data_IF_997951410600
#
_entry.id   IF_997951410600
#
_cell.length_a   1.000
_cell.length_b   1.000
_cell.length_c   1.000
_cell.angle_alpha   90.00
_cell.angle_beta   90.00
_cell.angle_gamma   90.00
#
_symmetry.space_group_name_H-M   'P 1'
#
loop_
_entity.id
_entity.type
_entity.pdbx_description
1 polymer ?
#
# COMPACT_ATOMS: atom_id res chain seq x y z
N UNK A 1 12.29 -30.34 -5.23
CA UNK A 1 10.84 -29.33 -5.98
C UNK A 1 11.53 -28.24 -5.37
N UNK A 2 12.23 -27.37 -5.79
CA UNK A 2 12.17 -25.67 -5.29
C UNK A 2 10.55 -25.09 -5.30
N UNK A 3 10.90 -24.38 -3.36
CA UNK A 3 9.68 -23.58 -3.58
C UNK A 3 10.04 -22.00 -3.87
N UNK A 4 9.50 -21.22 -5.40
CA UNK A 4 9.58 -20.14 -5.48
C UNK A 4 9.62 -19.32 -4.33
N UNK A 5 10.12 -18.04 -4.72
CA UNK A 5 9.92 -16.78 -3.67
C UNK A 5 8.63 -16.38 -4.83
N UNK A 6 8.20 -15.84 -3.93
CA UNK A 6 6.80 -14.97 -4.12
C UNK A 6 7.03 -14.43 -5.81
N UNK A 7 6.16 -14.50 -6.48
CA UNK A 7 5.84 -14.04 -8.18
C UNK A 7 4.33 -13.26 -7.97
N UNK A 8 4.49 -12.42 -8.75
CA UNK A 8 2.85 -11.37 -9.22
C UNK A 8 2.33 -12.58 -10.04
N UNK A 9 1.29 -12.25 -10.09
CA UNK A 9 -0.01 -12.91 -10.95
C UNK A 9 -0.71 -11.63 -11.64
N UNK A 10 -0.70 -11.54 -12.68
CA UNK A 10 -1.28 -10.21 -13.38
C UNK A 10 -2.16 -11.44 -14.53
N UNK A 11 -2.99 -10.84 -14.48
CA UNK A 11 -4.55 -11.14 -15.39
C UNK A 11 -4.75 -10.22 -16.48
N UNK A 12 -5.60 -10.55 -17.76
CA UNK A 12 -5.97 -9.89 -18.76
C UNK A 12 -6.45 -8.35 -18.30
N UNK A 13 -7.51 -8.55 -16.94
CA UNK A 13 -8.00 -7.32 -16.95
C UNK A 13 -7.14 -6.13 -16.26
N UNK A 14 -5.80 -6.88 -15.76
CA UNK A 14 -5.34 -5.94 -15.19
C UNK A 14 -4.37 -5.18 -16.08
N UNK A 15 -4.21 -5.42 -17.12
CA UNK A 15 -3.43 -5.45 -18.19
C UNK A 15 -4.47 -4.16 -18.90
N UNK A 16 -5.82 -4.62 -19.02
CA UNK A 16 -6.28 -3.25 -19.46
C UNK A 16 -6.75 -2.64 -18.66
N UNK A 17 -6.78 -2.42 -17.31
CA UNK A 17 -6.49 -1.62 -16.84
C UNK A 17 -6.08 -0.26 -16.44
N UNK A 18 -4.75 -1.24 -16.55
CA UNK A 18 -3.60 0.07 -16.82
C UNK A 18 -3.19 0.46 -17.63
N UNK A 19 -3.36 -0.23 -19.15
CA UNK A 19 -4.16 0.58 -20.59
C UNK A 19 -5.11 1.92 -20.51
N UNK A 20 -6.17 1.31 -19.67
CA UNK A 20 -7.06 2.41 -19.92
C UNK A 20 -6.65 3.62 -18.88
N UNK A 21 -5.68 3.46 -17.63
CA UNK A 21 -5.58 4.40 -16.89
C UNK A 21 -4.78 5.63 -17.59
N UNK A 22 -3.55 4.69 -18.13
CA UNK A 22 -2.79 5.85 -19.19
C UNK A 22 -3.04 6.28 -20.42
N UNK A 23 -4.04 6.03 -20.99
CA UNK A 23 -5.26 6.82 -21.59
C UNK A 23 -6.14 7.29 -21.39
N UNK A 24 -6.22 7.86 -20.22
CA UNK A 24 -6.99 8.78 -19.32
C UNK A 24 -6.45 9.99 -19.29
N UNK A 25 -7.15 11.12 -19.08
CA UNK A 25 -6.69 12.48 -19.27
C UNK A 25 -6.03 12.73 -17.82
N UNK A 26 -6.05 11.89 -16.94
CA UNK A 26 -5.79 11.78 -15.74
C UNK A 26 -4.64 11.03 -15.27
N UNK A 27 -3.14 11.81 -15.16
CA UNK A 27 -2.07 10.36 -15.19
C UNK A 27 -1.13 10.55 -13.39
N UNK A 28 -1.83 11.40 -13.10
CA UNK A 28 -1.30 12.05 -11.84
C UNK A 28 -2.79 11.99 -10.66
N UNK A 29 -2.92 11.90 -9.21
CA UNK A 29 -3.49 12.09 -8.74
C UNK A 29 -4.91 11.88 -9.24
N UNK A 30 -5.62 11.11 -10.11
CA UNK A 30 -7.11 10.76 -10.88
C UNK A 30 -7.93 10.19 -10.16
N UNK A 31 -8.87 9.88 -10.86
CA UNK A 31 -10.53 9.05 -10.08
C UNK A 31 -9.82 7.80 -9.82
N UNK A 32 -8.95 7.18 -10.50
CA UNK A 32 -8.57 5.86 -9.84
C UNK A 32 -7.58 5.70 -8.87
N UNK A 33 -7.22 7.00 -8.51
CA UNK A 33 -6.60 7.05 -6.66
C UNK A 33 -8.15 7.15 -5.71
N UNK A 34 -8.99 7.71 -5.78
CA UNK A 34 -9.77 8.20 -5.07
C UNK A 34 -11.00 6.27 -5.21
N UNK A 35 -11.05 6.04 -6.57
CA UNK A 35 -11.72 4.69 -6.37
C UNK A 35 -11.02 3.34 -5.50
N UNK A 36 -9.55 3.43 -5.36
CA UNK A 36 -8.67 2.32 -5.23
C UNK A 36 -8.87 2.79 -3.39
N UNK A 37 -8.84 4.11 -2.86
CA UNK A 37 -8.75 4.36 -1.22
C UNK A 37 -10.46 3.97 -1.27
N UNK A 38 -11.39 4.09 -1.98
CA UNK A 38 -12.56 3.80 -1.44
C UNK A 38 -12.74 2.49 -1.69
N UNK A 39 -12.52 1.36 -2.66
CA UNK A 39 -12.24 0.18 -2.29
C UNK A 39 -11.38 -0.40 -1.29
N UNK A 40 -10.20 -0.12 -0.64
CA UNK A 40 -9.73 -0.25 0.67
C UNK A 40 -10.38 0.15 1.79
N UNK A 41 -11.21 1.21 1.34
CA UNK A 41 -12.19 1.58 3.07
C UNK A 41 -13.09 0.43 3.23
N UNK A 42 -13.94 0.17 2.17
CA UNK A 42 -14.78 -0.66 2.03
C UNK A 42 -14.31 -2.04 2.45
N UNK A 43 -13.46 -2.73 2.12
CA UNK A 43 -12.72 -4.15 2.15
C UNK A 43 -12.24 -3.98 3.77
N UNK A 44 -11.95 -2.80 4.11
CA UNK A 44 -10.54 -3.08 5.75
C UNK A 44 -12.35 -2.18 6.70
N UNK A 45 -13.20 -1.56 6.35
CA UNK A 45 -14.10 -1.16 7.27
C UNK A 45 -13.76 0.25 7.87
N UNK A 46 -12.25 0.96 7.38
CA UNK A 46 -11.65 1.83 7.89
C UNK A 46 -12.83 3.09 6.98
N UNK A 47 -12.35 3.95 7.99
CA UNK A 47 -13.72 5.39 7.96
C UNK A 47 -13.20 6.38 6.81
N UNK A 48 -11.63 5.72 6.61
CA UNK A 48 -11.41 6.95 5.41
C UNK A 48 -9.72 6.08 5.18
N UNK A 49 -8.94 6.08 3.37
CA UNK A 49 -7.85 5.39 3.32
C UNK A 49 -7.19 6.24 2.35
N UNK A 50 -6.21 6.43 2.57
CA UNK A 50 -4.98 7.52 1.85
C UNK A 50 -4.20 6.44 0.85
N UNK A 51 -3.86 6.87 -0.16
CA UNK A 51 -2.62 6.15 -1.13
C UNK A 51 -1.33 6.57 -1.06
N UNK A 52 -0.64 5.97 -0.92
CA UNK A 52 0.67 6.60 -1.01
C UNK A 52 1.63 5.79 -1.83
N UNK A 53 3.15 6.26 -2.07
CA UNK A 53 4.18 6.46 -3.01
C UNK A 53 4.37 4.38 -3.18
N UNK A 54 4.71 3.81 -1.82
CA UNK A 54 5.05 2.28 -1.62
C UNK A 54 4.57 2.31 -0.16
N UNK A 55 4.78 0.80 -0.16
CA UNK A 55 4.48 0.37 1.42
C UNK A 55 5.37 1.05 2.74
N UNK A 56 6.50 1.40 2.29
CA UNK A 56 7.26 1.98 3.54
C UNK A 56 6.98 3.22 3.43
N UNK A 57 6.11 4.23 2.83
CA UNK A 57 5.68 5.72 2.99
C UNK A 57 4.62 5.41 3.69
N UNK A 58 3.48 4.16 3.33
CA UNK A 58 2.41 3.83 3.96
C UNK A 58 2.85 3.48 5.41
N UNK A 59 3.64 2.57 6.28
CA UNK A 59 4.30 2.48 7.09
C UNK A 59 4.49 3.89 7.89
N UNK A 60 5.18 4.49 7.14
CA UNK A 60 5.73 5.95 7.78
C UNK A 60 4.30 7.08 8.20
N UNK A 61 3.60 6.74 7.53
CA UNK A 61 2.37 7.36 7.87
C UNK A 61 1.68 7.30 8.75
N UNK A 62 1.79 5.61 9.12
CA UNK A 62 0.49 4.97 9.98
C UNK A 62 1.86 4.69 11.10
N UNK A 63 2.91 5.19 11.37
CA UNK A 63 3.86 5.16 13.28
C UNK A 63 3.65 6.69 13.05
N UNK A 64 3.89 7.40 12.30
CA UNK A 64 3.50 8.82 12.61
C UNK A 64 2.20 9.16 13.24
N UNK A 65 0.76 8.52 12.29
CA UNK A 65 -0.28 9.03 13.24
C UNK A 65 -0.73 8.15 14.35
N UNK A 66 0.09 6.89 14.58
CA UNK A 66 0.42 6.26 15.68
C UNK A 66 0.84 7.67 17.01
N UNK A 67 1.41 8.33 16.19
CA UNK A 67 2.65 9.09 17.39
C UNK A 67 2.97 8.47 17.93
N UNK A 68 3.99 7.55 17.74
CA UNK A 68 5.06 6.79 17.85
C UNK A 68 6.21 7.76 18.19
N UNK A 69 7.05 7.67 19.24
CA UNK A 69 8.12 8.37 19.90
C UNK A 69 8.78 7.70 20.77
N UNK A 70 10.58 7.71 20.49
CA UNK A 70 11.98 7.32 21.16
C UNK A 70 11.00 7.01 22.47
N UNK A 71 11.40 5.64 22.79
CA UNK A 71 10.90 5.23 24.08
C UNK A 71 9.82 4.27 24.02
N UNK A 72 9.19 4.05 23.01
CA UNK A 72 7.82 3.93 22.97
C UNK A 72 8.29 2.16 22.59
N UNK A 73 7.39 0.77 22.48
CA UNK A 73 7.85 -0.23 22.33
C UNK A 73 7.07 -0.31 21.05
N UNK A 74 7.56 -1.04 20.09
CA UNK A 74 6.79 -1.31 18.35
C UNK A 74 7.29 -3.27 18.63
N UNK A 75 6.15 -4.02 18.94
CA UNK A 75 6.07 -5.52 18.38
C UNK A 75 5.88 -5.41 16.87
N UNK A 76 6.71 -6.39 16.49
CA UNK A 76 6.46 -6.94 14.98
C UNK A 76 7.21 -8.03 14.58
N UNK A 77 6.97 -8.75 13.16
CA UNK A 77 7.76 -10.02 12.92
C UNK A 77 9.35 -9.88 12.51
N UNK A 78 9.79 -10.49 13.08
CA UNK A 78 11.12 -10.71 12.22
C UNK A 78 11.58 -11.01 11.08
N UNK A 79 10.64 -11.60 10.59
CA UNK A 79 10.90 -12.43 9.12
C UNK A 79 10.04 -11.07 8.14
N UNK A 80 10.70 -10.23 7.74
CA UNK A 80 9.50 -9.22 7.18
C UNK A 80 11.09 -8.44 6.48
N UNK A 81 10.76 -7.28 5.69
CA UNK A 81 10.93 -5.57 4.97
C UNK A 81 11.51 -5.29 6.46
N UNK A 82 12.88 -4.69 6.18
CA UNK A 82 13.49 -3.75 6.67
C UNK A 82 12.67 -2.45 7.82
N UNK A 83 11.99 -1.73 6.42
CA UNK A 83 11.02 -0.66 6.52
C UNK A 83 9.98 -1.07 7.51
N UNK A 84 9.76 -2.29 8.13
CA UNK A 84 8.58 -2.54 9.62
C UNK A 84 8.68 -2.12 10.19
N UNK A 85 10.67 -2.04 10.52
CA UNK A 85 11.06 -1.63 12.00
C UNK A 85 11.76 -0.09 11.67
N UNK A 86 11.97 0.01 10.64
CA UNK A 86 13.04 1.27 10.58
C UNK A 86 12.40 2.38 10.71
N UNK A 87 10.88 2.42 10.02
CA UNK A 87 9.92 3.46 10.02
C UNK A 87 9.07 3.71 11.64
N UNK A 88 9.59 3.24 12.66
CA UNK A 88 9.15 2.91 13.85
C UNK A 88 10.35 4.23 14.51
#
# INVERSE_FOLDING_TARGET
MSIPYGRQSISQDDVEAVVNALNSDFLTIGPEVEKFEKTISEISGSRSTVVVSSGTAALHCAYFAADIKPGDEVITTPLTFVATAAMA
#
